data_IF_662243527097
#
_entry.id   IF_662243527097
#
_cell.length_a   1.000
_cell.length_b   1.000
_cell.length_c   1.000
_cell.angle_alpha   90.00
_cell.angle_beta   90.00
_cell.angle_gamma   90.00
#
_symmetry.space_group_name_H-M   'P 1'
#
loop_
_entity.id
_entity.type
_entity.pdbx_description
1 polymer ?
#
# COMPACT_ATOMS: atom_id res chain seq x y z
N UNK A 1 -18.19 -15.69 9.84
CA UNK A 1 -16.97 -15.70 10.96
C UNK A 1 -16.98 -14.43 11.38
N UNK A 2 -16.85 -14.49 12.90
CA UNK A 2 -17.44 -13.20 13.71
C UNK A 2 -16.17 -12.19 13.16
N UNK A 3 -16.25 -10.96 12.35
CA UNK A 3 -15.61 -9.82 11.89
C UNK A 3 -15.47 -9.09 13.20
N UNK A 4 -16.62 -8.83 14.15
CA UNK A 4 -16.94 -7.64 15.14
C UNK A 4 -15.41 -8.22 16.29
N UNK A 5 -15.18 -9.79 16.49
CA UNK A 5 -14.32 -10.08 17.41
C UNK A 5 -13.12 -9.99 16.71
N UNK A 6 -12.46 -10.41 15.56
CA UNK A 6 -12.04 -9.73 14.28
C UNK A 6 -11.00 -8.90 14.55
N UNK A 7 -11.83 -7.65 14.82
CA UNK A 7 -11.64 -6.76 14.65
C UNK A 7 -11.44 -5.75 15.71
N UNK A 8 -12.04 -6.45 17.10
CA UNK A 8 -11.67 -5.87 18.23
C UNK A 8 -10.20 -6.27 18.59
N UNK A 9 -9.83 -7.62 18.43
CA UNK A 9 -8.36 -8.01 18.46
C UNK A 9 -7.50 -7.42 17.15
N UNK A 10 -7.78 -6.69 16.65
CA UNK A 10 -6.57 -5.72 16.03
C UNK A 10 -6.56 -4.94 16.41
N UNK A 11 -7.64 -3.89 16.83
CA UNK A 11 -7.48 -2.89 17.21
C UNK A 11 -6.81 -3.00 18.46
N UNK A 12 -7.30 -3.95 19.16
CA UNK A 12 -6.38 -4.29 20.41
C UNK A 12 -4.82 -4.39 19.96
N UNK A 13 -4.32 -5.06 18.94
CA UNK A 13 -3.13 -5.45 18.76
C UNK A 13 -2.22 -3.85 17.82
N UNK A 14 -3.07 -3.40 17.74
CA UNK A 14 -2.19 -2.09 17.00
C UNK A 14 -2.76 -0.79 17.89
N UNK A 15 -2.81 -1.25 19.36
CA UNK A 15 -3.19 0.16 20.22
C UNK A 15 -4.06 1.64 19.67
N UNK A 16 -5.25 1.05 18.85
CA UNK A 16 -6.26 1.33 18.44
C UNK A 16 -7.80 1.90 19.26
N UNK A 17 -7.42 1.07 20.74
CA UNK A 17 -8.94 1.08 21.44
C UNK A 17 -9.42 2.09 21.67
N UNK A 18 -8.69 3.40 21.73
CA UNK A 18 -9.41 4.87 22.01
C UNK A 18 -10.00 5.12 21.11
N UNK A 19 -9.77 4.66 19.52
CA UNK A 19 -10.01 5.72 18.40
C UNK A 19 -11.52 4.90 18.23
N UNK A 20 -12.29 6.22 17.89
CA UNK A 20 -14.06 5.74 17.50
C UNK A 20 -13.31 5.08 16.11
N UNK A 21 -13.88 3.78 15.98
CA UNK A 21 -13.54 3.58 14.74
C UNK A 21 -14.96 2.43 14.50
N UNK A 22 -15.46 2.72 13.50
CA UNK A 22 -17.04 1.70 13.20
C UNK A 22 -16.64 0.67 12.02
N UNK A 23 -16.78 -0.50 12.31
CA UNK A 23 -17.15 -1.31 10.79
C UNK A 23 -18.19 -1.43 10.07
N UNK A 24 -18.28 -1.45 8.99
CA UNK A 24 -19.20 -1.89 7.75
C UNK A 24 -18.82 -3.12 7.34
N UNK A 25 -19.38 -3.86 7.60
CA UNK A 25 -19.29 -5.76 6.63
C UNK A 25 -20.16 -5.46 5.65
N UNK A 26 -19.33 -5.50 4.42
CA UNK A 26 -20.40 -5.64 2.92
C UNK A 26 -20.61 -6.63 2.52
N UNK A 27 -22.09 -7.11 1.82
CA UNK A 27 -22.08 -8.40 1.28
C UNK A 27 -21.43 -8.15 0.22
N UNK A 28 -20.67 -9.17 -0.45
CA UNK A 28 -20.19 -9.44 -1.87
C UNK A 28 -21.95 -9.45 -2.99
N UNK A 29 -22.82 -9.18 -2.59
CA UNK A 29 -23.52 -9.19 -3.62
C UNK A 29 -23.85 -7.76 -4.09
N UNK A 30 -23.17 -7.42 -5.24
CA UNK A 30 -23.63 -6.15 -6.19
C UNK A 30 -22.26 -5.47 -6.01
N UNK A 31 -21.36 -5.50 -5.35
CA UNK A 31 -19.95 -5.20 -5.38
C UNK A 31 -18.89 -5.81 -6.12
N UNK A 32 -18.16 -4.78 -7.12
CA UNK A 32 -17.44 -5.84 -8.13
C UNK A 32 -16.45 -6.50 -7.31
N UNK A 33 -16.08 -7.55 -7.50
CA UNK A 33 -14.82 -8.40 -6.82
C UNK A 33 -13.01 -7.53 -6.63
N UNK A 34 -13.36 -6.01 -6.98
CA UNK A 34 -12.04 -5.10 -6.40
C UNK A 34 -12.76 -3.86 -6.05
N UNK A 35 -13.87 -3.64 -5.66
CA UNK A 35 -14.02 -2.62 -4.77
C UNK A 35 -13.19 -3.05 -3.22
N UNK A 36 -12.03 -2.47 -3.25
CA UNK A 36 -11.62 -3.18 -2.11
C UNK A 36 -12.02 -2.63 -0.61
N UNK A 37 -11.82 -3.04 0.55
CA UNK A 37 -12.01 -2.11 1.65
C UNK A 37 -11.44 -1.07 1.87
N UNK A 38 -12.36 0.12 2.38
CA UNK A 38 -11.73 1.31 2.50
C UNK A 38 -11.88 1.94 3.73
N UNK A 39 -10.86 2.93 4.11
CA UNK A 39 -11.09 3.58 5.64
C UNK A 39 -11.48 5.51 4.98
N UNK A 40 -12.07 5.95 5.56
CA UNK A 40 -12.53 7.23 5.66
C UNK A 40 -13.08 8.17 7.08
N UNK A 41 -12.82 8.95 7.45
CA UNK A 41 -13.39 9.88 8.42
C UNK A 41 -14.87 10.32 8.30
N UNK A 42 -15.51 10.26 8.79
CA UNK A 42 -17.08 10.75 8.83
C UNK A 42 -17.26 11.71 9.66
N UNK A 43 -17.11 13.31 9.34
CA UNK A 43 -17.32 14.29 10.29
C UNK A 43 -18.79 14.45 11.03
N UNK A 44 -19.42 13.89 10.74
CA UNK A 44 -20.85 14.07 11.04
C UNK A 44 -20.77 13.41 12.60
N UNK A 45 -19.91 12.44 12.42
CA UNK A 45 -20.39 11.38 13.69
C UNK A 45 -18.78 11.29 14.70
N UNK A 46 -18.21 12.25 13.71
CA UNK A 46 -16.56 12.13 14.32
C UNK A 46 -16.05 10.70 14.74
N UNK A 47 -15.95 9.71 13.78
CA UNK A 47 -15.52 8.77 13.23
C UNK A 47 -14.85 8.36 12.30
N UNK A 48 -14.28 7.12 12.84
CA UNK A 48 -13.57 6.33 11.39
C UNK A 48 -14.12 5.33 11.29
N UNK A 49 -14.19 5.16 9.85
CA UNK A 49 -15.54 4.15 9.50
C UNK A 49 -14.42 3.23 8.40
N UNK A 50 -14.71 1.94 8.49
CA UNK A 50 -13.84 0.93 7.66
C UNK A 50 -15.36 -0.01 6.98
N UNK A 51 -15.15 0.58 5.92
CA UNK A 51 -15.90 -0.46 4.62
C UNK A 51 -14.99 -1.87 4.76
N UNK A 52 -15.50 -2.62 5.33
CA UNK A 52 -14.87 -4.08 5.01
C UNK A 52 -15.73 -4.87 3.99
N UNK A 53 -15.00 -5.24 2.80
CA UNK A 53 -15.58 -6.48 1.51
C UNK A 53 -15.17 -8.04 2.58
N UNK A 54 -16.13 -8.88 2.64
CA UNK A 54 -15.70 -9.72 2.76
C UNK A 54 -14.23 -10.66 1.95
N UNK A 55 -13.56 -10.66 2.04
CA UNK A 55 -12.28 -11.03 1.72
C UNK A 55 -11.47 -11.69 2.35
N UNK A 56 -10.06 -11.49 2.69
CA UNK A 56 -9.06 -12.21 3.28
C UNK A 56 -9.01 -11.20 4.47
N UNK A 57 -8.68 -11.89 5.81
CA UNK A 57 -8.91 -11.08 7.20
C UNK A 57 -7.67 -9.93 7.05
N UNK A 58 -6.13 -10.47 6.31
CA UNK A 58 -5.52 -9.53 6.31
C UNK A 58 -5.66 -7.86 5.65
N UNK A 59 -6.74 -7.89 4.95
CA UNK A 59 -7.21 -6.39 4.32
C UNK A 59 -7.85 -5.69 5.06
N UNK A 60 -8.61 -6.59 6.66
CA UNK A 60 -8.95 -5.75 8.02
C UNK A 60 -8.00 -5.11 8.74
N UNK A 61 -6.79 -5.77 8.74
CA UNK A 61 -5.76 -5.17 9.51
C UNK A 61 -5.06 -4.47 8.38
N UNK A 62 -4.82 -4.55 7.25
CA UNK A 62 -4.61 -3.31 6.68
C UNK A 62 -5.00 -2.19 6.82
N UNK A 63 -6.61 -2.28 6.86
CA UNK A 63 -7.29 -0.85 7.14
C UNK A 63 -6.91 -0.45 8.61
N UNK A 64 -6.88 -1.01 9.37
CA UNK A 64 -6.64 -0.47 10.69
C UNK A 64 -5.16 0.06 10.64
N UNK A 65 -4.21 -0.81 9.67
CA UNK A 65 -2.78 0.04 9.84
C UNK A 65 -2.40 1.10 9.32
N UNK A 66 -3.65 2.02 8.45
CA UNK A 66 -4.08 2.87 8.08
C UNK A 66 -3.98 4.06 9.31
N UNK A 67 -4.84 3.72 9.64
CA UNK A 67 -5.05 4.42 11.65
C UNK A 67 -3.59 4.01 12.15
N UNK A 68 -3.38 3.54 12.44
CA UNK A 68 -2.07 3.26 13.36
C UNK A 68 -0.46 3.84 12.13
N UNK A 69 -0.30 3.67 11.33
CA UNK A 69 0.48 4.82 10.16
C UNK A 69 0.25 6.37 10.61
N UNK A 70 -1.23 6.96 10.60
CA UNK A 70 -1.39 7.87 10.87
C UNK A 70 -1.16 8.38 12.45
N UNK A 71 -1.56 7.60 13.38
CA UNK A 71 -0.94 7.93 14.78
C UNK A 71 0.37 7.79 15.19
N UNK A 72 1.25 6.97 14.00
CA UNK A 72 2.72 6.57 14.20
C UNK A 72 3.17 8.51 13.92
N UNK A 73 2.91 8.81 12.90
CA UNK A 73 3.44 10.00 12.21
C UNK A 73 2.17 11.16 12.36
N UNK A 74 1.28 11.30 12.94
CA UNK A 74 0.49 12.55 13.46
C UNK A 74 0.18 12.84 12.19
N UNK A 75 0.00 12.17 11.03
CA UNK A 75 -0.48 12.59 9.44
C UNK A 75 -1.50 11.62 8.83
N UNK A 76 -2.47 12.76 8.95
CA UNK A 76 -3.76 12.05 8.39
C UNK A 76 -3.48 11.59 7.25
N UNK A 77 -2.99 12.13 6.26
CA UNK A 77 -2.85 11.84 4.92
C UNK A 77 -1.99 10.14 4.65
N UNK A 78 -2.19 9.66 5.63
CA UNK A 78 -1.85 8.15 5.93
C UNK A 78 -2.98 7.58 5.97
N UNK A 79 -4.17 8.04 6.44
CA UNK A 79 -5.55 7.05 6.42
C UNK A 79 -6.38 7.33 5.18
N UNK A 80 -6.03 8.55 5.28
CA UNK A 80 -7.21 8.94 4.17
C UNK A 80 -6.33 10.29 3.23
N UNK A 81 -6.78 10.16 1.60
CA UNK A 81 -6.44 10.95 1.17
C UNK A 81 -7.79 11.96 0.82
N UNK A 82 -7.68 13.30 0.97
CA UNK A 82 -8.39 14.42 1.29
C UNK A 82 -8.64 15.48 -0.06
N UNK A 83 -7.79 15.59 -0.74
CA UNK A 83 -8.23 16.61 -1.56
C UNK A 83 -7.88 16.08 -3.07
N UNK A 84 -8.65 16.49 -4.14
CA UNK A 84 -8.73 16.30 -5.70
C UNK A 84 -7.18 16.26 -6.17
N UNK A 85 -6.88 15.11 -6.71
CA UNK A 85 -5.51 15.24 -7.69
C UNK A 85 -5.43 14.76 -8.73
N UNK A 86 -4.76 14.43 -9.61
CA UNK A 86 -4.70 13.60 -10.41
C UNK A 86 -4.94 12.08 -9.91
N UNK A 87 -5.67 11.14 -10.37
CA UNK A 87 -6.31 10.30 -9.82
C UNK A 87 -5.36 9.09 -9.75
N UNK A 88 -4.36 9.07 -10.74
CA UNK A 88 -3.15 8.06 -10.92
C UNK A 88 -1.91 8.31 -10.07
N UNK A 89 -1.72 9.31 -9.95
CA UNK A 89 -0.55 9.85 -9.18
C UNK A 89 -1.31 9.49 -7.56
N UNK A 90 -2.78 9.81 -7.29
CA UNK A 90 -3.29 9.11 -6.11
C UNK A 90 -2.99 8.08 -5.65
N UNK A 91 -3.84 7.06 -6.68
CA UNK A 91 -3.39 5.32 -6.46
C UNK A 91 -2.19 5.02 -6.54
N UNK A 92 -1.28 5.68 -7.07
CA UNK A 92 0.28 5.01 -6.83
C UNK A 92 0.70 5.26 -5.21
N UNK A 93 0.36 6.66 -5.07
CA UNK A 93 0.67 7.00 -3.95
C UNK A 93 0.30 6.41 -2.68
N UNK A 94 -0.97 6.34 -2.76
CA UNK A 94 -1.82 5.17 -1.68
C UNK A 94 -1.09 3.89 -1.79
N UNK A 95 -1.12 3.18 -3.11
CA UNK A 95 -0.06 1.81 -3.25
C UNK A 95 1.37 1.64 -2.65
N UNK A 96 1.87 3.05 -2.07
CA UNK A 96 3.41 2.73 -1.93
C UNK A 96 2.80 3.07 -0.55
N UNK A 97 2.24 3.60 0.18
CA UNK A 97 1.90 4.08 1.61
C UNK A 97 1.17 2.59 1.92
N UNK A 98 0.80 2.08 1.06
CA UNK A 98 0.35 0.62 1.77
C UNK A 98 1.02 -0.09 1.95
N UNK A 99 2.59 -0.20 1.24
CA UNK A 99 3.46 -1.05 2.44
C UNK A 99 4.20 -0.72 3.18
N UNK A 100 4.06 0.81 3.57
CA UNK A 100 4.91 1.26 5.02
C UNK A 100 3.96 0.70 5.52
N UNK A 101 2.57 0.54 5.81
CA UNK A 101 1.26 0.05 6.96
C UNK A 101 1.98 -1.15 6.48
N UNK A 102 1.70 -2.32 5.46
CA UNK A 102 2.00 -3.93 5.83
C UNK A 102 3.47 -3.73 6.47
N UNK A 103 4.40 -3.15 6.31
CA UNK A 103 5.63 -3.18 7.03
C UNK A 103 5.07 -3.64 8.42
N UNK A 104 4.65 -2.07 8.54
CA UNK A 104 4.19 -2.13 10.36
C UNK A 104 3.77 -2.59 10.78
N UNK A 105 2.45 -3.42 10.27
CA UNK A 105 1.39 -4.13 10.62
C UNK A 105 2.32 -5.65 11.31
N UNK A 106 2.83 -5.71 10.08
CA UNK A 106 3.39 -7.02 10.22
C UNK A 106 4.49 -7.53 10.77
N UNK A 107 4.83 -6.72 11.90
CA UNK A 107 5.97 -6.73 12.72
C UNK A 107 5.12 -7.87 13.77
N UNK A 108 3.20 -7.79 14.02
CA UNK A 108 2.86 -8.18 15.18
C UNK A 108 2.40 -9.40 14.58
N UNK A 109 2.64 -10.70 15.20
CA UNK A 109 2.97 -12.52 14.76
C UNK A 109 1.30 -12.82 14.07
N UNK A 110 0.22 -12.27 14.89
CA UNK A 110 -0.83 -12.69 14.46
C UNK A 110 -1.76 -12.34 13.28
N UNK A 111 -0.82 -10.73 13.10
CA UNK A 111 -0.66 -10.20 11.14
C UNK A 111 0.39 -10.54 10.58
N UNK A 112 1.16 -10.84 10.55
CA UNK A 112 2.50 -11.52 9.87
C UNK A 112 1.65 -13.06 9.28
N UNK A 113 1.17 -13.75 10.35
CA UNK A 113 1.02 -14.86 9.77
C UNK A 113 -0.49 -15.17 8.67
N UNK A 114 -1.23 -13.98 8.84
CA UNK A 114 -2.49 -13.99 8.05
C UNK A 114 -1.54 -12.99 6.22
N UNK A 115 -0.26 -12.37 6.78
CA UNK A 115 0.70 -11.86 5.30
C UNK A 115 0.73 -13.04 4.60
N UNK A 116 1.02 -13.81 5.20
CA UNK A 116 2.41 -15.32 4.79
C UNK A 116 0.90 -15.70 3.75
N UNK A 117 -0.39 -15.87 4.37
CA UNK A 117 -1.22 -16.61 3.37
C UNK A 117 -1.70 -16.08 2.43
N UNK A 118 -1.01 -14.52 2.57
CA UNK A 118 -1.81 -13.38 1.21
C UNK A 118 -0.37 -13.73 0.04
N UNK A 119 0.86 -13.86 0.87
CA UNK A 119 2.29 -14.11 -0.15
C UNK A 119 1.66 -15.42 -0.95
N UNK A 120 1.25 -17.04 -0.29
CA UNK A 120 1.06 -17.94 -0.74
C UNK A 120 0.15 -17.92 -2.08
N UNK A 121 -1.29 -17.00 -1.81
CA UNK A 121 -2.53 -16.96 -2.44
C UNK A 121 -1.71 -16.06 -3.71
N UNK A 122 -0.98 -15.08 -3.98
CA UNK A 122 -0.45 -14.70 -4.78
C UNK A 122 0.47 -15.22 -5.90
N UNK A 123 1.31 -16.07 -5.23
CA UNK A 123 2.33 -16.83 -5.66
C UNK A 123 1.80 -18.17 -6.47
N UNK A 124 0.89 -18.83 -6.00
CA UNK A 124 0.39 -20.03 -6.32
C UNK A 124 -1.09 -19.27 -7.37
N UNK A 125 -1.85 -17.95 -7.71
CA UNK A 125 -1.99 -17.53 -8.74
C UNK A 125 -1.54 -17.11 -9.81
N UNK A 126 -0.16 -17.17 -9.48
CA UNK A 126 0.66 -16.33 -10.70
C UNK A 126 0.33 -14.77 -11.27
N UNK A 127 1.12 -14.96 -12.67
CA UNK A 127 0.63 -13.83 -13.32
C UNK A 127 -0.61 -14.06 -14.35
N UNK A 128 -1.17 -15.49 -14.45
CA UNK A 128 -2.78 -15.68 -15.21
C UNK A 128 -3.95 -14.39 -14.76
N UNK A 129 -4.07 -13.89 -13.75
CA UNK A 129 -5.02 -13.11 -13.52
C UNK A 129 -4.90 -11.56 -13.71
N UNK A 130 -3.79 -11.38 -14.31
CA UNK A 130 -3.47 -9.95 -14.78
C UNK A 130 -4.04 -9.61 -16.54
N UNK A 131 -5.27 -9.60 -15.92
CA UNK A 131 -5.94 -8.80 -17.32
C UNK A 131 -6.52 -7.35 -17.11
N UNK A 132 -5.20 -6.51 -16.54
CA UNK A 132 -5.38 -5.27 -15.80
C UNK A 132 -5.01 -4.24 -17.05
N UNK A 133 -5.34 -2.78 -16.93
CA UNK A 133 -4.34 -1.77 -17.43
C UNK A 133 -3.25 -2.16 -17.32
N UNK A 134 -2.09 -1.81 -18.35
CA UNK A 134 -1.17 -0.83 -17.94
C UNK A 134 -0.45 -1.00 -17.05
N UNK A 135 -1.00 0.29 -16.62
CA UNK A 135 -0.23 1.06 -15.26
C UNK A 135 -0.86 0.52 -14.38
N UNK A 136 -1.67 -0.41 -14.50
CA UNK A 136 -2.18 -1.30 -12.86
C UNK A 136 -1.40 -2.30 -12.53
N UNK A 137 -0.38 -3.15 -13.66
CA UNK A 137 0.23 -3.79 -13.33
C UNK A 137 1.55 -3.69 -13.47
N UNK A 138 2.08 -2.27 -13.31
CA UNK A 138 3.34 -1.64 -12.90
C UNK A 138 3.41 -1.21 -11.65
N UNK A 139 2.30 -1.06 -11.20
CA UNK A 139 1.80 -0.52 -9.77
C UNK A 139 1.48 -1.65 -8.79
N UNK A 140 1.15 -2.68 -9.17
CA UNK A 140 1.28 -3.91 -8.94
C UNK A 140 2.40 -4.54 -8.34
N UNK A 141 3.16 -4.28 -9.37
CA UNK A 141 4.78 -5.10 -9.41
C UNK A 141 5.43 -4.22 -8.14
N UNK A 142 5.19 -2.57 -8.27
CA UNK A 142 5.66 -1.96 -6.91
C UNK A 142 4.92 -2.42 -5.76
N UNK A 143 3.80 -2.34 -5.42
CA UNK A 143 3.60 -2.97 -4.14
C UNK A 143 3.83 -4.22 -3.49
N UNK A 144 3.71 -5.26 -4.42
CA UNK A 144 4.03 -6.68 -4.30
C UNK A 144 5.43 -6.67 -3.86
N UNK A 145 6.35 -5.89 -5.16
CA UNK A 145 7.92 -5.65 -4.74
C UNK A 145 8.55 -5.12 -3.11
N UNK A 146 7.98 -4.41 -2.82
CA UNK A 146 7.87 -3.63 -1.60
C UNK A 146 7.53 -4.52 -0.12
N UNK A 147 6.59 -5.48 -0.54
CA UNK A 147 6.52 -6.15 0.22
C UNK A 147 6.77 -7.54 0.57
N UNK A 148 6.66 -8.53 -0.30
CA UNK A 148 7.45 -9.28 -0.85
C UNK A 148 9.17 -9.10 -0.13
N UNK A 149 9.78 -8.21 -0.15
CA UNK A 149 11.35 -7.71 -0.02
C UNK A 149 11.36 -7.34 1.44
N UNK A 150 10.14 -6.75 1.86
CA UNK A 150 10.37 -6.03 3.01
C UNK A 150 9.64 -6.70 4.39
N UNK A 151 8.28 -7.41 4.08
CA UNK A 151 7.29 -7.75 5.24
C UNK A 151 7.56 -9.35 5.42
N UNK A 152 8.57 -10.55 4.70
CA UNK A 152 8.33 -11.12 4.79
C UNK A 152 9.68 -11.94 5.99
N UNK A 153 9.73 -12.38 7.49
CA UNK A 153 10.39 -12.69 7.79
C UNK A 153 11.85 -13.50 6.80
N UNK A 154 13.07 -13.55 7.22
CA UNK A 154 13.96 -14.08 6.04
C UNK A 154 14.15 -15.72 6.24
N UNK A 155 13.36 -16.03 6.89
CA UNK A 155 13.02 -17.92 6.75
C UNK A 155 12.36 -17.90 5.56
N UNK A 156 10.76 -17.28 5.76
CA UNK A 156 10.09 -17.69 5.10
C UNK A 156 10.23 -17.02 3.40
N UNK A 157 10.65 -15.74 3.03
CA UNK A 157 11.35 -14.92 1.76
C UNK A 157 12.59 -16.11 1.32
N UNK A 158 13.46 -17.03 2.23
CA UNK A 158 14.05 -18.38 1.91
C UNK A 158 13.54 -19.25 0.78
N UNK A 159 12.28 -19.59 1.56
CA UNK A 159 11.46 -20.51 1.17
C UNK A 159 10.99 -20.81 0.00
N UNK A 160 10.36 -19.15 -0.23
CA UNK A 160 9.61 -18.66 -1.21
C UNK A 160 10.50 -18.26 -2.08
N UNK A 161 11.74 -17.71 -1.96
CA UNK A 161 12.47 -17.01 -2.88
C UNK A 161 12.66 -17.73 -4.66
N UNK A 162 12.57 -18.81 -4.64
CA UNK A 162 12.60 -19.55 -6.09
C UNK A 162 11.03 -19.06 -6.83
N UNK A 163 10.26 -18.96 -6.24
CA UNK A 163 9.04 -18.45 -6.45
C UNK A 163 8.41 -17.08 -6.71
N UNK A 164 8.75 -16.72 -5.20
CA UNK A 164 9.13 -14.84 -5.91
C UNK A 164 10.25 -14.32 -7.17
N UNK A 165 10.97 -14.75 -7.33
CA UNK A 165 12.11 -14.50 -8.27
C UNK A 165 11.44 -14.88 -9.67
N UNK A 166 10.40 -15.88 -9.66
CA UNK A 166 9.80 -16.08 -10.78
C UNK A 166 9.10 -15.40 -11.28
N UNK A 167 8.16 -15.14 -10.26
CA UNK A 167 6.64 -14.23 -10.14
C UNK A 167 7.32 -12.89 -10.68
N UNK A 168 8.03 -12.69 -9.97
CA UNK A 168 8.69 -11.23 -10.34
C UNK A 168 9.32 -10.80 -11.90
N UNK A 169 10.16 -12.10 -12.20
CA UNK A 169 10.53 -12.37 -13.63
C UNK A 169 9.46 -12.06 -14.66
N UNK A 170 8.53 -12.82 -14.20
CA UNK A 170 7.44 -12.77 -15.23
C UNK A 170 6.60 -11.82 -15.50
N UNK A 171 6.62 -10.95 -14.50
CA UNK A 171 5.71 -9.52 -14.28
C UNK A 171 6.28 -8.29 -15.09
N UNK A 172 7.79 -8.43 -14.56
CA UNK A 172 8.55 -7.69 -15.36
C UNK A 172 8.53 -7.96 -17.17
N UNK A 173 8.73 -9.03 -17.42
CA UNK A 173 8.61 -9.83 -19.04
C UNK A 173 7.12 -9.07 -19.28
N UNK A 174 5.99 -8.98 -18.89
CA UNK A 174 4.84 -8.29 -19.44
C UNK A 174 4.51 -7.01 -19.17
N UNK A 175 5.25 -6.78 -18.13
CA UNK A 175 5.57 -4.73 -18.26
C UNK A 175 6.58 -4.60 -19.77
N UNK A 176 7.29 -4.64 -19.47
CA UNK A 176 8.18 -4.41 -20.97
C UNK A 176 7.80 -4.73 -21.77
N UNK A 177 7.14 -5.96 -22.53
CA UNK A 177 6.64 -6.21 -23.33
C UNK A 177 5.26 -5.47 -23.53
N UNK A 178 4.14 -4.95 -22.47
CA UNK A 178 3.55 -4.47 -23.27
C UNK A 178 4.14 -2.23 -23.23
N UNK A 179 5.54 -2.23 -23.55
CA UNK A 179 5.70 -1.30 -23.45
C UNK A 179 5.65 -0.21 -22.50
N UNK A 180 5.23 -0.17 -21.34
CA UNK A 180 4.58 0.49 -20.32
C UNK A 180 5.56 1.35 -20.46
N UNK A 181 7.19 0.93 -19.76
CA UNK A 181 8.36 1.25 -19.64
C UNK A 181 9.54 1.18 -20.38
N UNK A 182 10.21 1.75 -20.67
CA UNK A 182 11.81 1.05 -21.19
C UNK A 182 12.50 0.08 -20.39
N UNK A 183 13.35 -0.57 -20.44
CA UNK A 183 13.73 -1.90 -19.67
C UNK A 183 15.02 -0.83 -19.04
N UNK A 184 15.77 0.14 -19.05
CA UNK A 184 16.47 1.35 -18.70
C UNK A 184 15.95 2.21 -18.10
N UNK A 185 14.65 2.39 -17.65
CA UNK A 185 13.50 3.10 -16.64
C UNK A 185 13.32 2.04 -15.93
N UNK A 186 12.73 0.67 -16.09
CA UNK A 186 12.46 -0.12 -15.27
C UNK A 186 13.82 -0.48 -14.00
N UNK A 187 14.99 -0.42 -14.63
CA UNK A 187 15.89 -0.70 -13.85
C UNK A 187 16.19 0.38 -12.82
N UNK A 188 15.79 1.29 -13.30
CA UNK A 188 15.75 2.85 -12.37
C UNK A 188 14.93 3.03 -10.98
N UNK A 189 13.98 2.60 -11.95
CA UNK A 189 12.44 2.14 -10.65
C UNK A 189 12.94 1.16 -9.61
N UNK A 190 13.26 -0.10 -10.28
CA UNK A 190 13.92 -1.46 -9.19
C UNK A 190 14.94 -0.42 -8.40
N UNK A 191 15.90 -0.05 -8.66
CA UNK A 191 17.11 0.18 -7.57
C UNK A 191 16.64 1.35 -6.85
N UNK A 192 15.15 1.86 -7.23
CA UNK A 192 14.94 3.34 -6.40
C UNK A 192 13.78 2.26 -5.69
N UNK A 193 13.53 1.17 -5.56
CA UNK A 193 12.73 -0.10 -4.72
C UNK A 193 13.09 -0.10 -3.71
N UNK A 194 14.69 -1.03 -4.08
CA UNK A 194 15.85 -1.48 -3.47
C UNK A 194 15.82 -0.34 -1.97
N UNK A 195 16.38 0.94 -2.09
CA UNK A 195 16.05 2.16 -1.37
C UNK A 195 15.55 1.95 0.24
N UNK A 196 14.07 1.06 -0.80
CA UNK A 196 13.22 1.30 0.49
C UNK A 196 13.02 0.66 1.78
N UNK A 197 14.09 0.18 2.57
CA UNK A 197 14.67 -0.53 3.82
C UNK A 197 15.25 0.94 4.57
N UNK A 198 15.93 1.46 3.49
CA UNK A 198 16.31 2.95 4.74
C UNK A 198 14.96 3.65 5.04
N UNK A 199 13.90 3.61 4.83
CA UNK A 199 13.27 3.98 4.49
C UNK A 199 11.82 3.94 5.72
N UNK A 200 11.97 2.53 6.36
CA UNK A 200 11.15 1.91 7.05
C UNK A 200 10.66 2.10 8.58
N UNK A 201 11.92 2.40 9.17
CA UNK A 201 12.13 2.57 10.64
C UNK A 201 12.46 4.25 10.98
N UNK A 202 12.22 5.05 9.86
CA UNK A 202 12.01 6.37 10.43
C UNK A 202 11.04 6.83 10.98
N UNK A 203 11.30 8.04 11.73
CA UNK A 203 10.56 8.65 12.97
C UNK A 203 9.55 9.81 12.29
N UNK A 204 10.03 10.46 10.96
CA UNK A 204 8.91 11.52 11.06
C UNK A 204 8.28 11.03 9.19
N UNK A 205 7.46 11.52 8.97
CA UNK A 205 6.45 11.60 8.02
C UNK A 205 7.55 11.83 6.75
N UNK A 206 8.00 13.14 6.35
CA UNK A 206 8.52 13.91 5.48
C UNK A 206 9.68 12.93 4.80
N UNK A 207 10.39 12.14 5.30
CA UNK A 207 11.07 11.17 5.19
C UNK A 207 10.15 9.89 4.01
N UNK A 208 9.37 9.53 4.66
CA UNK A 208 8.50 8.76 3.69
C UNK A 208 7.92 8.87 2.67
N UNK A 209 7.40 10.55 2.62
CA UNK A 209 6.79 11.38 1.70
C UNK A 209 8.12 11.58 0.40
N UNK A 210 9.37 11.60 0.56
CA UNK A 210 10.39 11.84 0.00
C UNK A 210 11.00 11.14 -0.85
N UNK A 211 10.29 9.79 -0.17
CA UNK A 211 10.94 7.82 -0.62
C UNK A 211 9.10 8.39 -1.87
N UNK A 212 8.60 8.20 -1.52
CA UNK A 212 7.18 8.15 -2.29
C UNK A 212 7.86 9.28 -3.67
N UNK A 213 7.46 10.65 -3.45
CA UNK A 213 7.78 11.46 -4.37
C UNK A 213 9.18 11.18 -5.83
N UNK A 214 10.64 10.88 -4.46
CA UNK A 214 11.64 10.43 -5.59
C UNK A 214 11.13 9.07 -6.79
N UNK A 215 10.12 8.03 -6.02
CA UNK A 215 9.96 6.99 -6.64
C UNK A 215 8.90 7.19 -7.98
N UNK A 216 7.79 8.30 -7.62
CA UNK A 216 6.96 8.46 -8.54
C UNK A 216 7.38 9.17 -9.75
N UNK A 217 8.75 10.49 -9.29
CA UNK A 217 9.30 10.90 -10.30
C UNK A 217 10.35 9.83 -11.12
N UNK A 218 10.88 9.10 -10.87
CA UNK A 218 11.73 7.99 -12.22
C UNK A 218 10.60 7.22 -12.73
N UNK A 219 8.93 7.13 -12.33
CA UNK A 219 7.98 6.73 -13.38
C UNK A 219 8.30 7.40 -14.52
N UNK A 220 8.19 7.12 -16.05
CA UNK A 220 7.83 7.83 -17.07
C UNK A 220 6.77 8.40 -17.65
N UNK A 221 5.42 8.31 -16.78
CA UNK A 221 4.03 9.14 -16.85
C UNK A 221 4.02 10.20 -16.47
N UNK A 222 4.72 10.96 -16.00
CA UNK A 222 4.38 12.40 -14.73
C UNK A 222 5.89 13.20 -15.18
N UNK A 223 5.86 14.32 -15.47
CA UNK A 223 6.87 14.93 -15.06
C UNK A 223 7.56 15.16 -13.81
N UNK A 224 8.24 15.77 -13.25
CA UNK A 224 8.64 16.18 -12.24
C UNK A 224 7.65 17.00 -11.60
N UNK A 225 7.32 18.38 -12.11
CA UNK A 225 6.60 19.02 -11.61
C UNK A 225 5.02 18.75 -11.14
N UNK A 226 4.98 18.06 -12.30
CA UNK A 226 3.45 17.81 -12.07
C UNK A 226 3.13 16.70 -10.61
N UNK A 227 4.46 15.45 -10.74
CA UNK A 227 4.62 14.56 -9.38
C UNK A 227 4.38 15.65 -7.44
N UNK A 228 5.56 16.69 -8.09
CA UNK A 228 5.47 17.97 -6.87
C UNK A 228 4.39 18.27 -6.82
N UNK A 229 3.17 18.74 -7.36
CA UNK A 229 2.30 19.79 -7.65
C UNK A 229 1.08 18.63 -6.53
N UNK A 230 0.79 17.38 -7.04
CA UNK A 230 0.03 16.53 -6.78
C UNK A 230 0.67 16.42 -5.15
N UNK A 231 1.79 15.88 -4.61
CA UNK A 231 1.92 14.99 -3.42
C UNK A 231 2.00 16.41 -2.56
N UNK A 232 2.42 17.66 -3.06
CA UNK A 232 2.07 19.01 -2.11
C UNK A 232 0.30 19.20 -1.79
N UNK A 233 -0.32 18.91 -2.54
CA UNK A 233 -1.70 18.60 -2.24
C UNK A 233 -2.18 17.63 -0.97
N UNK A 234 -1.89 16.46 -1.46
CA UNK A 234 -1.72 15.16 -0.69
C UNK A 234 -1.62 15.67 0.56
N UNK A 235 -0.24 16.09 1.09
CA UNK A 235 0.37 16.02 1.87
C UNK A 235 0.34 17.41 2.22
N UNK A 236 -0.63 18.14 1.96
CA UNK A 236 -0.76 19.80 2.36
C UNK A 236 0.49 20.66 2.73
N UNK A 237 1.56 20.46 2.26
CA UNK A 237 2.85 20.92 2.10
C UNK A 237 3.15 22.27 1.98
N UNK A 238 2.89 23.29 2.63
CA UNK A 238 3.60 24.94 2.05
C UNK A 238 4.33 24.76 1.51
N UNK A 239 4.24 25.67 0.22
CA UNK A 239 5.17 26.29 -0.39
C UNK A 239 6.14 27.34 0.66
N UNK A 240 7.79 26.59 0.37
CA UNK A 240 8.59 27.62 1.13
C UNK A 240 8.47 28.44 0.26
N UNK A 241 8.23 29.92 0.43
CA UNK A 241 8.38 31.33 0.32
C UNK A 241 10.09 31.13 0.06
N UNK A 242 10.34 31.25 -1.12
CA UNK A 242 11.71 31.30 -1.23
C UNK A 242 12.07 33.11 -1.59
N UNK A 243 12.58 33.35 0.11
CA UNK A 243 12.69 34.89 -0.24
C UNK A 243 14.13 35.05 -0.50
#
# INVERSE_FOLDING_TARGET
MDYQALFGKFKSLLSLTKERIELNVLSQNGINEFEGSDIYWDENKKTWIINFVDQHKFFLAHELGHLFLYKKYNNIHFAKQTVPVNVRIGEYNVSIVDSFVNYNITRFKDIYDLFVDIVDIYLNAGTQRLNSDDLDILMFYINLYLDFQNCLSQDDFNKREKKINRFFSELENIILKQRVISKAKFELVKAKLEEFEGYLEVENDTTIINFIVKLLKRLPFWNSSEVNKNIRRIYNIKKKDSG
#
